data_IF_319292476540
#
_entry.id   IF_319292476540
#
_cell.length_a   1.000
_cell.length_b   1.000
_cell.length_c   1.000
_cell.angle_alpha   90.00
_cell.angle_beta   90.00
_cell.angle_gamma   90.00
#
_symmetry.space_group_name_H-M   'P 1'
#
loop_
_entity.id
_entity.type
_entity.pdbx_description
1 polymer ?
#
# COMPACT_ATOMS: atom_id res chain seq x y z
N UNK A 1 10.03 29.85 -5.30
CA UNK A 1 8.84 30.40 -4.45
C UNK A 1 9.03 29.75 -3.11
N UNK A 2 8.65 30.38 -2.20
CA UNK A 2 8.40 30.06 -0.71
C UNK A 2 7.31 29.45 -0.72
N UNK A 3 7.10 27.97 -0.44
CA UNK A 3 5.49 27.37 -0.40
C UNK A 3 5.53 27.64 1.02
N UNK A 4 3.91 28.47 1.15
CA UNK A 4 3.62 28.61 2.51
C UNK A 4 3.36 27.42 3.14
N UNK A 5 3.78 27.66 3.99
CA UNK A 5 3.64 26.11 5.29
C UNK A 5 2.37 26.86 6.28
N UNK A 6 1.56 25.83 6.89
CA UNK A 6 0.32 25.60 7.42
C UNK A 6 0.76 25.71 8.88
N UNK A 7 0.44 26.41 10.08
CA UNK A 7 0.88 26.25 11.28
C UNK A 7 -0.04 25.23 12.33
N UNK A 8 -0.94 24.96 11.36
CA UNK A 8 -2.25 23.94 12.44
C UNK A 8 -2.78 23.05 11.01
N UNK A 9 -3.38 22.15 11.66
CA UNK A 9 -4.20 21.10 10.60
C UNK A 9 -5.86 21.36 10.82
N UNK A 10 -6.57 22.85 10.02
CA UNK A 10 -7.33 22.82 10.00
C UNK A 10 -8.10 22.53 8.98
N UNK A 11 -9.02 21.08 9.32
CA UNK A 11 -9.86 20.10 8.68
C UNK A 11 -10.60 19.50 9.61
N UNK A 12 -12.26 19.97 9.15
CA UNK A 12 -12.94 19.62 10.02
C UNK A 12 -13.46 18.29 9.94
N UNK A 13 -12.81 17.15 9.08
CA UNK A 13 -13.09 16.08 8.92
C UNK A 13 -12.18 15.00 9.99
N UNK A 14 -11.24 15.73 10.34
CA UNK A 14 -10.34 15.63 11.36
C UNK A 14 -10.65 15.24 12.97
N UNK A 15 -11.75 15.99 13.37
CA UNK A 15 -12.24 16.21 14.49
C UNK A 15 -13.14 14.72 14.21
N UNK A 16 -14.05 14.50 13.50
CA UNK A 16 -14.80 14.13 13.42
C UNK A 16 -14.39 12.27 13.13
N UNK A 17 -12.82 12.56 12.62
CA UNK A 17 -12.59 11.20 12.60
C UNK A 17 -11.35 10.91 13.98
N UNK A 18 -11.52 11.86 14.54
CA UNK A 18 -10.81 11.46 16.07
C UNK A 18 -11.20 11.24 16.97
N UNK A 19 -12.78 11.74 17.32
CA UNK A 19 -13.85 11.30 18.24
C UNK A 19 -14.52 9.90 17.67
N UNK A 20 -14.55 9.45 16.39
CA UNK A 20 -14.92 8.23 16.06
C UNK A 20 -13.57 7.29 16.78
N UNK A 21 -12.87 7.42 16.55
CA UNK A 21 -11.64 6.43 16.80
C UNK A 21 -11.67 6.61 18.63
N UNK A 22 -11.91 7.33 19.35
CA UNK A 22 -12.32 7.58 20.69
C UNK A 22 -13.09 7.30 21.37
N UNK A 23 -14.31 7.94 21.15
CA UNK A 23 -15.27 7.46 21.37
C UNK A 23 -16.27 7.29 20.74
N UNK A 24 -16.09 5.81 19.97
CA UNK A 24 -17.17 5.34 19.30
C UNK A 24 -19.02 5.30 19.69
N UNK A 25 -19.11 4.88 20.59
CA UNK A 25 -20.33 4.95 21.46
C UNK A 25 -21.33 6.61 21.34
N UNK A 26 -20.50 7.29 20.88
CA UNK A 26 -21.05 8.90 20.68
C UNK A 26 -21.55 9.07 19.10
N UNK A 27 -20.09 8.36 18.31
CA UNK A 27 -19.73 8.99 16.98
C UNK A 27 -21.12 8.24 16.07
N UNK A 28 -21.04 9.87 15.50
CA UNK A 28 -22.50 9.28 14.02
C UNK A 28 -21.26 9.78 12.91
N UNK A 29 -22.05 9.24 11.50
CA UNK A 29 -21.04 9.16 10.28
C UNK A 29 -19.79 8.35 9.94
N UNK A 30 -19.14 8.69 9.06
CA UNK A 30 -17.87 8.80 8.75
C UNK A 30 -17.78 7.51 7.43
N UNK A 31 -16.89 7.11 6.51
CA UNK A 31 -17.10 6.31 5.67
C UNK A 31 -15.45 6.03 6.09
N UNK A 32 -15.30 4.73 5.53
CA UNK A 32 -13.68 4.68 5.28
C UNK A 32 -12.88 4.90 4.03
N UNK A 33 -13.76 5.15 2.88
CA UNK A 33 -13.39 5.89 2.03
C UNK A 33 -12.70 7.11 2.02
N UNK A 34 -13.54 7.97 2.87
CA UNK A 34 -13.19 9.07 3.26
C UNK A 34 -12.00 9.63 4.48
N UNK A 35 -12.33 8.29 5.21
CA UNK A 35 -10.73 8.38 6.65
C UNK A 35 -10.00 8.17 5.77
N UNK A 36 -9.47 7.19 4.70
CA UNK A 36 -8.44 6.95 4.14
C UNK A 36 -8.07 8.20 3.30
N UNK A 37 -8.95 8.56 2.93
CA UNK A 37 -8.66 10.28 2.16
C UNK A 37 -8.17 11.08 2.73
N UNK A 38 -8.34 11.32 4.19
CA UNK A 38 -7.91 12.30 5.25
C UNK A 38 -6.81 11.74 5.93
N UNK A 39 -6.72 10.44 6.06
CA UNK A 39 -5.24 10.19 6.59
C UNK A 39 -4.35 10.33 5.35
N UNK A 40 -4.37 9.73 4.05
CA UNK A 40 -3.43 9.56 3.31
C UNK A 40 -3.09 11.48 2.63
N UNK A 41 -4.21 12.03 2.77
CA UNK A 41 -3.97 13.55 2.67
C UNK A 41 -2.71 14.01 3.80
N UNK A 42 -3.01 13.56 5.07
CA UNK A 42 -2.18 14.08 5.98
C UNK A 42 -0.73 13.38 5.99
N UNK A 43 -0.61 12.30 4.88
CA UNK A 43 0.67 11.53 5.13
C UNK A 43 0.33 10.57 6.11
N UNK A 44 -0.02 9.89 6.52
CA UNK A 44 -0.60 8.91 7.57
C UNK A 44 -0.71 7.59 7.59
N UNK A 45 -0.01 7.00 8.14
CA UNK A 45 -0.76 5.41 8.04
C UNK A 45 -1.57 4.96 9.05
N UNK A 46 -2.79 4.06 8.54
CA UNK A 46 -4.00 3.88 9.05
C UNK A 46 -3.30 3.15 10.52
N UNK A 47 -2.96 2.28 10.32
CA UNK A 47 -2.18 1.49 11.37
C UNK A 47 -1.34 1.91 12.97
N UNK A 48 -0.70 2.96 11.90
CA UNK A 48 -0.08 3.68 13.00
C UNK A 48 -0.82 5.17 13.79
N UNK A 49 -1.59 5.54 13.12
CA UNK A 49 -2.77 6.48 13.98
C UNK A 49 -3.47 5.70 14.67
N UNK A 50 -4.48 4.15 14.36
CA UNK A 50 -4.92 3.85 15.27
C UNK A 50 -3.89 3.59 16.38
N UNK A 51 -2.78 2.79 16.09
CA UNK A 51 -2.36 2.81 17.27
C UNK A 51 -1.66 4.08 18.77
N UNK A 52 -1.73 4.97 17.51
CA UNK A 52 -1.50 6.23 18.57
C UNK A 52 -2.75 6.68 19.30
N UNK A 53 -3.65 7.24 18.49
CA UNK A 53 -4.92 7.26 19.07
C UNK A 53 -5.33 6.23 20.17
N UNK A 54 -5.27 4.59 20.04
CA UNK A 54 -5.66 3.74 21.31
C UNK A 54 -4.48 3.58 22.56
N UNK A 55 -3.02 3.64 22.15
CA UNK A 55 -2.40 3.61 22.98
C UNK A 55 -1.98 4.71 24.41
N UNK A 56 -2.48 6.14 23.17
CA UNK A 56 -1.64 7.24 23.52
C UNK A 56 -3.16 8.43 24.33
N UNK A 57 -4.41 8.00 23.55
CA UNK A 57 -5.61 9.19 23.75
C UNK A 57 -5.44 10.25 24.09
N UNK A 58 -4.43 10.85 22.64
CA UNK A 58 -3.98 12.15 23.03
C UNK A 58 -5.62 12.75 22.80
N UNK A 59 -5.68 14.54 23.35
CA UNK A 59 -6.21 15.66 22.98
C UNK A 59 -6.11 15.94 21.10
N UNK A 60 -7.07 16.44 20.77
CA UNK A 60 -7.20 16.86 19.59
C UNK A 60 -5.68 17.30 19.00
N UNK A 61 -5.83 18.51 20.00
CA UNK A 61 -4.58 19.42 19.74
C UNK A 61 -3.36 19.07 20.05
N UNK A 62 -3.15 17.67 20.61
CA UNK A 62 -1.88 17.01 21.05
C UNK A 62 -1.91 15.98 19.60
N UNK A 63 -2.90 15.75 19.16
CA UNK A 63 -3.19 14.58 17.59
C UNK A 63 -2.11 15.63 16.62
N UNK A 64 -3.03 16.47 16.28
CA UNK A 64 -2.60 17.61 15.58
C UNK A 64 -1.49 17.90 15.39
N UNK A 65 -0.71 18.39 16.65
CA UNK A 65 0.63 18.50 16.99
C UNK A 65 1.42 17.22 16.69
N UNK A 66 1.37 15.91 16.89
CA UNK A 66 1.68 15.16 16.18
C UNK A 66 1.35 14.57 14.96
N UNK A 67 0.72 15.22 13.90
CA UNK A 67 0.22 14.96 12.69
C UNK A 67 1.51 15.74 12.15
N UNK A 68 1.97 17.19 12.43
CA UNK A 68 2.56 18.56 12.17
C UNK A 68 3.61 17.73 12.16
N UNK A 69 4.28 16.85 13.62
CA UNK A 69 5.37 16.14 14.21
C UNK A 69 6.13 15.56 12.79
N UNK A 70 4.66 14.09 12.52
CA UNK A 70 5.39 13.49 11.40
C UNK A 70 5.04 13.94 10.05
N UNK A 71 5.15 15.19 9.85
CA UNK A 71 5.11 15.87 8.58
C UNK A 71 6.76 17.31 8.26
N UNK A 72 7.63 16.87 9.43
CA UNK A 72 8.68 17.55 9.57
C UNK A 72 8.22 19.52 10.23
N UNK A 73 7.01 19.04 11.10
CA UNK A 73 6.74 19.94 11.79
C UNK A 73 5.77 21.20 11.33
N UNK A 74 5.63 21.09 9.79
CA UNK A 74 4.56 22.15 8.93
C UNK A 74 4.19 21.02 7.87
N UNK A 75 2.96 21.20 7.30
CA UNK A 75 2.28 20.74 5.68
C UNK A 75 2.56 22.32 4.63
N UNK A 76 2.22 21.52 3.77
CA UNK A 76 1.94 22.61 2.59
C UNK A 76 0.89 23.36 2.22
N UNK A 77 0.48 24.31 2.37
CA UNK A 77 -1.17 25.04 2.44
C UNK A 77 -1.88 24.54 0.88
N UNK A 78 -0.93 24.14 -0.33
CA UNK A 78 -2.10 23.98 -0.94
C UNK A 78 -2.08 22.58 -1.08
N UNK A 79 -1.34 21.19 -0.55
CA UNK A 79 -1.72 20.17 -0.21
C UNK A 79 -2.93 19.72 0.99
N UNK A 80 -3.05 20.78 1.43
CA UNK A 80 -4.56 21.00 2.42
C UNK A 80 -5.43 21.62 2.21
N UNK A 81 -5.20 22.34 1.38
CA UNK A 81 -6.48 23.06 0.32
C UNK A 81 -6.85 22.12 -0.81
N UNK A 82 -6.35 21.39 -1.25
CA UNK A 82 -6.72 19.60 -1.83
C UNK A 82 -7.45 18.61 -0.96
N UNK A 83 -6.52 18.43 -0.41
CA UNK A 83 -7.27 17.40 0.50
C UNK A 83 -8.63 18.14 1.46
N UNK A 84 -9.58 19.69 1.84
CA UNK A 84 -10.45 20.14 2.43
C UNK A 84 -11.14 20.23 0.70
N UNK A 85 -10.56 20.17 0.00
CA UNK A 85 -11.86 20.26 -1.52
C UNK A 85 -12.62 18.88 -1.96
N UNK A 86 -11.36 17.53 -1.76
CA UNK A 86 -11.52 16.26 -2.22
C UNK A 86 -12.32 16.18 -0.96
N UNK A 87 -12.43 16.19 0.71
CA UNK A 87 -13.42 15.90 1.50
C UNK A 87 -14.93 16.90 1.57
N UNK A 88 -14.89 17.82 0.72
CA UNK A 88 -15.76 18.38 0.83
C UNK A 88 -16.75 18.07 -1.12
N UNK A 89 -16.26 16.83 -1.15
CA UNK A 89 -16.89 16.26 -2.42
C UNK A 89 -16.12 16.65 -3.96
N UNK A 90 -15.14 17.63 -3.82
CA UNK A 90 -15.35 17.95 -5.32
C UNK A 90 -14.26 17.13 -6.08
N UNK A 91 -13.71 17.10 -7.45
CA UNK A 91 -13.00 16.34 -8.14
C UNK A 91 -11.57 17.07 -8.26
N UNK A 92 -10.59 17.13 -7.98
CA UNK A 92 -9.49 17.49 -7.22
C UNK A 92 -8.12 16.52 -8.42
N UNK A 93 -7.07 17.76 -8.97
CA UNK A 93 -6.20 17.08 -9.63
C UNK A 93 -5.37 16.00 -8.84
N UNK A 94 -4.59 15.16 -9.70
CA UNK A 94 -3.71 14.77 -9.07
C UNK A 94 -2.51 15.70 -8.47
N UNK A 95 -2.12 15.09 -7.19
CA UNK A 95 -1.05 15.43 -7.16
C UNK A 95 0.69 15.65 -7.60
N UNK A 96 0.83 14.95 -8.40
CA UNK A 96 1.73 15.40 -9.25
C UNK A 96 1.15 15.82 -10.64
N UNK A 97 2.31 16.16 -11.65
CA UNK A 97 1.80 16.36 -12.77
C UNK A 97 1.72 15.37 -14.07
N UNK A 98 0.49 15.06 -14.74
CA UNK A 98 0.72 13.32 -15.50
C UNK A 98 0.52 13.76 -16.68
N UNK A 99 0.95 15.38 -17.71
CA UNK A 99 1.26 15.55 -18.73
C UNK A 99 2.49 15.44 -19.68
N UNK A 100 2.16 14.51 -20.26
CA UNK A 100 3.31 13.93 -21.25
C UNK A 100 4.37 13.05 -20.30
N UNK A 101 3.36 12.09 -19.10
CA UNK A 101 3.87 10.92 -18.39
C UNK A 101 3.53 9.95 -19.05
N UNK A 102 4.83 9.09 -19.30
CA UNK A 102 4.38 7.52 -19.83
C UNK A 102 3.79 6.65 -18.56
N UNK A 103 2.59 6.35 -19.05
CA UNK A 103 1.92 5.03 -18.36
C UNK A 103 2.02 3.78 -18.85
N UNK A 104 1.41 3.15 -18.16
CA UNK A 104 0.90 1.48 -18.85
C UNK A 104 0.40 1.62 -20.41
N UNK A 105 1.53 0.98 -21.28
CA UNK A 105 1.10 0.93 -23.00
C UNK A 105 -0.08 0.15 -23.22
N UNK A 106 -0.48 -0.03 -24.16
CA UNK A 106 -1.53 -0.91 -24.79
C UNK A 106 -1.60 -2.34 -24.76
N UNK A 107 -0.28 -3.27 -24.80
CA UNK A 107 0.15 -4.52 -24.08
C UNK A 107 -0.40 -4.45 -22.56
N UNK A 108 0.29 -3.61 -21.88
CA UNK A 108 0.03 -3.50 -20.15
C UNK A 108 -0.96 -3.62 -19.75
N UNK A 109 -1.90 -3.23 -20.26
CA UNK A 109 -3.13 -2.66 -20.25
C UNK A 109 -4.20 -3.97 -20.39
N UNK A 110 -3.96 -4.58 -21.99
CA UNK A 110 -4.78 -6.05 -22.44
C UNK A 110 -3.84 -7.32 -21.28
N UNK A 111 -2.12 -7.05 -21.01
CA UNK A 111 -2.04 -8.08 -19.52
C UNK A 111 -2.50 -7.90 -18.69
N UNK A 112 -3.38 -6.50 -17.88
CA UNK A 112 -3.95 -6.39 -17.13
C UNK A 112 -5.35 -6.91 -16.96
N UNK A 113 -6.07 -6.37 -18.25
CA UNK A 113 -7.41 -7.20 -18.03
C UNK A 113 -7.21 -8.79 -18.13
N UNK A 114 -6.03 -9.19 -19.40
CA UNK A 114 -6.35 -10.82 -18.74
C UNK A 114 -6.17 -11.83 -17.37
N UNK A 115 -5.10 -11.10 -16.70
CA UNK A 115 -4.43 -11.63 -15.90
C UNK A 115 -5.08 -11.14 -14.79
N UNK A 116 -4.93 -10.01 -14.48
CA UNK A 116 -5.55 -8.79 -13.31
C UNK A 116 -4.43 -8.64 -12.55
N UNK A 117 -3.04 -8.64 -13.35
CA UNK A 117 -1.56 -7.81 -13.10
C UNK A 117 -0.87 -7.07 -13.60
N UNK A 118 0.20 -6.79 -13.68
CA UNK A 118 1.12 -5.64 -14.31
C UNK A 118 2.33 -5.18 -13.41
N UNK A 119 3.40 -5.49 -14.73
CA UNK A 119 4.32 -5.05 -14.09
C UNK A 119 4.80 -3.45 -14.97
N UNK A 120 4.63 -2.82 -14.47
CA UNK A 120 5.30 -1.04 -14.61
C UNK A 120 6.83 -1.14 -14.70
N UNK A 121 7.48 -1.68 -15.56
CA UNK A 121 8.60 -1.40 -16.23
C UNK A 121 9.37 0.06 -15.69
N UNK A 122 10.67 0.11 -14.94
CA UNK A 122 11.01 1.78 -14.51
C UNK A 122 10.08 2.28 -13.71
N UNK A 123 9.15 1.77 -13.20
CA UNK A 123 8.19 3.15 -12.49
C UNK A 123 9.13 4.14 -11.68
N UNK A 124 10.28 3.25 -11.22
CA UNK A 124 11.35 4.75 -10.32
C UNK A 124 12.53 4.42 -10.94
N UNK A 125 13.70 5.31 -10.92
CA UNK A 125 15.31 4.62 -11.72
C UNK A 125 15.57 3.83 -10.68
N UNK A 126 16.65 3.22 -10.91
CA UNK A 126 17.77 2.43 -10.04
C UNK A 126 17.93 2.79 -9.02
N UNK A 127 18.48 4.03 -9.34
CA UNK A 127 19.57 4.89 -7.61
C UNK A 127 17.88 5.43 -6.85
N UNK A 128 16.97 5.61 -7.49
CA UNK A 128 15.67 6.13 -6.16
C UNK A 128 15.51 4.52 -5.34
N UNK A 129 15.55 3.72 -5.91
CA UNK A 129 15.10 2.08 -5.87
C UNK A 129 16.47 1.95 -4.61
N UNK A 130 17.57 2.14 -5.02
CA UNK A 130 18.82 1.84 -4.14
C UNK A 130 18.56 2.22 -2.85
N UNK A 131 18.36 3.92 -3.09
CA UNK A 131 18.04 4.70 -2.29
C UNK A 131 16.91 4.16 -1.16
N UNK A 132 15.80 3.70 -1.35
CA UNK A 132 15.25 2.73 -0.70
C UNK A 132 15.19 2.03 -0.10
N UNK A 133 15.85 1.05 -0.87
CA UNK A 133 16.59 -0.22 -0.64
C UNK A 133 17.84 0.09 1.02
N UNK A 134 18.66 0.95 1.01
CA UNK A 134 19.51 1.31 1.65
C UNK A 134 19.23 1.49 3.13
N UNK A 135 18.07 2.37 2.93
CA UNK A 135 17.24 3.15 3.67
C UNK A 135 16.26 2.11 4.94
N UNK A 136 15.93 0.86 3.92
CA UNK A 136 15.51 -0.10 4.82
C UNK A 136 15.96 -1.47 5.98
N UNK A 137 17.63 -1.77 5.36
CA UNK A 137 18.48 -1.79 5.53
C UNK A 137 18.89 -1.00 6.92
N UNK A 138 19.33 0.31 6.60
CA UNK A 138 19.84 0.72 7.94
C UNK A 138 18.62 1.16 8.79
N UNK A 139 17.80 1.04 8.72
CA UNK A 139 16.44 1.58 9.93
C UNK A 139 16.22 -0.06 10.30
N UNK A 140 16.92 -1.35 9.78
CA UNK A 140 16.58 -2.77 11.09
C UNK A 140 18.34 -2.89 11.17
N UNK A 141 19.01 -1.92 11.05
CA UNK A 141 20.51 -2.04 11.38
C UNK A 141 21.00 -2.98 11.07
N UNK A 142 20.87 -3.67 9.96
CA UNK A 142 21.14 -4.56 9.07
C UNK A 142 22.45 -4.39 7.72
N UNK A 143 22.89 -4.88 7.58
CA UNK A 143 24.37 -4.92 6.12
C UNK A 143 23.91 -5.66 5.50
N UNK A 144 23.97 -5.08 3.72
CA UNK A 144 23.19 -5.73 2.54
C UNK A 144 24.24 -6.44 2.46
N UNK A 145 25.50 -6.79 2.68
CA UNK A 145 26.28 -7.57 2.33
C UNK A 145 26.69 -8.41 3.04
N UNK A 146 26.33 -8.28 4.48
CA UNK A 146 26.35 -9.20 5.70
C UNK A 146 25.11 -10.11 5.82
N UNK A 147 25.07 -11.55 5.35
CA UNK A 147 24.34 -12.57 5.39
C UNK A 147 23.23 -12.60 6.68
N UNK A 148 24.58 -12.72 7.86
CA UNK A 148 24.11 -13.40 9.32
C UNK A 148 23.15 -11.55 9.33
N UNK A 149 23.49 -11.11 9.60
CA UNK A 149 22.68 -9.52 9.89
C UNK A 149 21.16 -9.46 9.43
N UNK A 150 21.10 -10.40 8.59
CA UNK A 150 19.64 -10.10 8.13
C UNK A 150 18.35 -10.66 8.84
N UNK A 151 19.19 -11.37 9.69
CA UNK A 151 17.90 -12.39 11.01
C UNK A 151 17.99 -11.66 12.12
N UNK A 152 17.63 -10.49 12.25
CA UNK A 152 17.30 -10.13 13.44
C UNK A 152 15.56 -9.77 13.99
N UNK A 153 15.83 -10.26 14.97
CA UNK A 153 14.32 -10.28 15.66
C UNK A 153 14.25 -8.46 16.11
N UNK A 154 14.28 -8.06 15.52
CA UNK A 154 14.76 -6.52 15.93
C UNK A 154 12.82 -5.96 16.20
N UNK A 155 12.22 -6.90 15.11
CA UNK A 155 10.87 -6.09 14.52
C UNK A 155 9.63 -7.69 14.79
N UNK A 156 10.34 -8.61 15.43
CA UNK A 156 9.58 -10.16 15.41
C UNK A 156 9.92 -10.40 13.75
N UNK A 157 9.26 -12.04 13.54
CA UNK A 157 9.52 -12.77 12.52
C UNK A 157 8.42 -12.09 11.58
N UNK A 158 8.65 -10.97 10.84
CA UNK A 158 7.84 -10.61 9.99
C UNK A 158 8.39 -9.91 8.80
N UNK A 159 7.77 -10.36 7.63
CA UNK A 159 8.46 -9.37 6.40
C UNK A 159 8.47 -7.98 6.19
N UNK A 160 7.69 -7.23 6.95
CA UNK A 160 6.81 -5.89 7.50
C UNK A 160 7.86 -5.41 7.84
N UNK A 161 8.60 -4.50 7.32
CA UNK A 161 9.40 -3.11 7.80
C UNK A 161 8.44 -1.80 7.87
N UNK A 162 8.23 -1.68 9.24
CA UNK A 162 7.16 -0.37 9.55
C UNK A 162 8.45 1.06 9.09
N UNK A 163 9.10 1.41 8.30
CA UNK A 163 9.51 2.41 7.77
C UNK A 163 8.56 2.92 7.43
N UNK A 164 8.00 4.59 7.54
CA UNK A 164 6.60 4.92 6.47
C UNK A 164 7.40 6.03 5.93
N UNK A 165 8.13 7.14 6.49
CA UNK A 165 7.96 8.27 6.41
C UNK A 165 9.95 8.53 6.03
N UNK A 166 10.70 7.75 5.33
CA UNK A 166 11.64 8.22 4.66
C UNK A 166 11.98 8.48 3.16
N UNK A 167 12.51 9.62 3.48
CA UNK A 167 12.91 10.54 1.70
C UNK A 167 12.64 10.03 0.84
N UNK A 168 13.98 8.86 0.81
CA UNK A 168 13.86 7.85 -0.47
C UNK A 168 12.60 7.15 -0.76
N UNK A 169 11.71 6.82 0.38
CA UNK A 169 10.30 6.04 0.45
C UNK A 169 9.31 7.05 -0.40
N UNK A 170 9.22 8.19 -0.16
CA UNK A 170 8.61 9.59 -0.24
C UNK A 170 9.00 9.82 -1.62
N UNK A 171 10.07 9.73 -2.19
CA UNK A 171 10.72 10.36 -3.59
C UNK A 171 9.82 8.54 -4.55
N UNK A 172 9.71 7.69 -4.31
CA UNK A 172 8.98 6.96 -4.84
C UNK A 172 7.90 6.95 -5.00
N UNK A 173 7.19 7.14 -3.74
CA UNK A 173 5.71 7.38 -3.67
C UNK A 173 5.17 8.63 -4.73
N UNK A 174 6.02 9.70 -4.94
CA UNK A 174 5.54 11.07 -5.67
C UNK A 174 6.19 10.36 -7.20
N UNK A 175 6.99 9.44 -8.04
CA UNK A 175 6.76 9.06 -9.11
C UNK A 175 5.48 9.38 -9.78
N UNK A 176 5.67 10.32 -10.60
CA UNK A 176 4.35 10.26 -11.94
C UNK A 176 4.39 9.51 -12.77
N UNK A 177 5.23 8.95 -12.97
CA UNK A 177 4.89 7.11 -13.51
C UNK A 177 4.50 6.29 -12.99
N UNK A 178 4.38 5.83 -11.63
CA UNK A 178 3.78 5.62 -10.85
C UNK A 178 1.94 6.08 -10.81
N UNK A 179 1.72 7.70 -10.31
CA UNK A 179 0.86 7.80 -10.42
C UNK A 179 -0.08 7.69 -11.82
N UNK A 180 0.41 8.21 -12.83
CA UNK A 180 -0.34 7.69 -14.11
C UNK A 180 -0.49 6.33 -14.25
N UNK A 181 0.16 5.47 -13.98
CA UNK A 181 -0.38 3.77 -13.94
C UNK A 181 -1.40 3.73 -13.26
N UNK A 182 -0.96 4.15 -11.84
CA UNK A 182 -2.80 3.73 -10.87
C UNK A 182 -3.81 4.78 -11.44
N UNK A 183 -3.94 5.86 -12.12
CA UNK A 183 -4.72 6.86 -12.84
C UNK A 183 -5.22 6.49 -13.79
N UNK A 184 -4.77 5.64 -14.97
CA UNK A 184 -4.94 4.52 -15.83
C UNK A 184 -5.69 3.15 -15.69
N UNK A 185 -5.53 2.71 -14.38
CA UNK A 185 -6.11 1.49 -13.72
C UNK A 185 -7.50 1.89 -13.17
N UNK A 186 -7.45 3.06 -12.52
CA UNK A 186 -8.67 3.67 -11.50
C UNK A 186 -9.84 4.41 -12.81
N UNK A 187 -9.13 5.01 -14.28
CA UNK A 187 -9.45 5.37 -14.83
C UNK A 187 -9.66 7.08 -14.53
N UNK A 188 -9.35 7.26 -13.43
CA UNK A 188 -9.30 9.02 -12.74
C UNK A 188 -7.92 9.12 -12.06
N UNK A 189 -7.60 10.58 -12.00
CA UNK A 189 -6.79 11.22 -11.69
C UNK A 189 -6.67 11.61 -9.68
N UNK A 190 -8.27 11.95 -9.39
CA UNK A 190 -8.05 12.76 -7.80
C UNK A 190 -7.34 11.05 -7.07
N UNK A 191 -6.56 10.68 -7.20
CA UNK A 191 -6.17 9.95 -6.30
C UNK A 191 -5.28 10.38 -5.16
N UNK A 192 -5.25 9.71 -4.18
CA UNK A 192 -4.46 9.97 -2.74
C UNK A 192 -3.48 8.68 -2.77
N UNK A 193 -2.01 8.14 -2.26
CA UNK A 193 -1.33 8.01 -2.23
C UNK A 193 -1.20 7.54 -0.52
N UNK A 194 -1.20 6.32 -0.28
CA UNK A 194 -1.33 5.26 1.11
C UNK A 194 0.11 5.33 1.39
N UNK A 195 0.09 5.98 2.49
CA UNK A 195 1.39 5.78 3.86
C UNK A 195 1.89 3.94 3.76
N UNK A 196 2.56 3.54 2.88
CA UNK A 196 2.24 1.95 2.97
C UNK A 196 3.71 1.65 3.46
N UNK A 197 4.37 0.36 4.07
CA UNK A 197 5.88 0.24 4.49
C UNK A 197 6.75 -0.30 3.39
N UNK A 198 7.66 -0.69 4.17
CA UNK A 198 8.71 -1.44 3.45
C UNK A 198 8.62 -2.77 3.68
N UNK A 199 9.46 -4.06 3.18
CA UNK A 199 9.09 -4.64 3.44
C UNK A 199 10.73 -5.39 3.15
N UNK A 200 11.25 -6.55 3.72
CA UNK A 200 12.35 -7.37 3.67
C UNK A 200 12.05 -8.90 3.81
N UNK A 201 12.16 -9.53 2.86
CA UNK A 201 12.02 -11.22 3.12
C UNK A 201 13.41 -11.99 2.74
N UNK A 202 14.08 -12.03 4.37
CA UNK A 202 15.82 -13.04 3.94
C UNK A 202 15.20 -13.97 3.23
N UNK A 203 16.35 -14.70 2.81
CA UNK A 203 16.37 -16.46 2.58
C UNK A 203 15.83 -17.48 3.78
N UNK A 204 14.69 -18.37 3.68
CA UNK A 204 14.25 -19.21 4.33
C UNK A 204 15.84 -19.98 4.94
N UNK A 205 15.75 -20.21 6.36
CA UNK A 205 16.63 -21.33 7.26
C UNK A 205 15.99 -21.72 7.87
N UNK A 206 16.56 -22.81 8.25
CA UNK A 206 15.67 -23.91 9.25
C UNK A 206 15.33 -23.18 10.59
N UNK A 207 16.33 -22.10 11.58
CA UNK A 207 15.41 -21.38 12.39
C UNK A 207 14.58 -19.91 12.18
N UNK A 208 14.79 -20.07 10.81
CA UNK A 208 13.89 -18.97 10.69
C UNK A 208 12.84 -18.91 9.31
N UNK A 209 12.10 -19.38 9.24
CA UNK A 209 11.49 -20.29 8.53
C UNK A 209 10.51 -18.91 7.63
N UNK A 210 9.88 -19.10 6.72
CA UNK A 210 9.08 -17.96 6.23
C UNK A 210 7.87 -17.08 6.90
N UNK A 211 7.48 -16.50 7.50
CA UNK A 211 6.26 -16.18 8.17
C UNK A 211 5.12 -15.86 7.89
N UNK A 212 4.79 -15.68 6.07
CA UNK A 212 3.95 -15.19 5.32
C UNK A 212 3.54 -13.98 5.09
N UNK A 213 2.67 -13.12 4.75
CA UNK A 213 1.45 -14.08 4.08
C UNK A 213 1.86 -14.88 2.89
N UNK A 214 1.09 -16.01 2.97
CA UNK A 214 0.78 -16.58 1.73
C UNK A 214 -0.74 -16.55 1.48
N UNK A 215 -1.08 -17.20 0.78
CA UNK A 215 -2.18 -16.79 -0.21
C UNK A 215 -3.14 -16.25 0.66
N UNK A 216 -4.28 -15.20 0.86
CA UNK A 216 -4.82 -13.92 0.80
C UNK A 216 -5.47 -13.19 -0.05
N UNK A 217 -6.78 -12.52 0.44
CA UNK A 217 -7.13 -11.33 -0.27
C UNK A 217 -7.21 -10.44 1.07
N UNK A 218 -6.45 -9.05 0.67
CA UNK A 218 -6.40 -7.50 1.95
C UNK A 218 -7.95 -7.03 1.61
N UNK A 219 -8.93 -7.54 1.25
CA UNK A 219 -10.11 -7.48 0.94
C UNK A 219 -11.33 -8.69 1.27
N UNK A 220 -12.96 -7.80 1.70
CA UNK A 220 -13.66 -8.91 1.84
C UNK A 220 -14.41 -8.99 0.71
N UNK A 221 -14.92 -10.73 0.80
CA UNK A 221 -15.16 -11.45 -0.59
C UNK A 221 -16.69 -11.54 0.01
N UNK A 222 -17.51 -10.41 0.41
CA UNK A 222 -18.96 -10.08 0.27
C UNK A 222 -19.18 -9.41 -1.30
N UNK A 223 -19.95 -10.54 -2.09
CA UNK A 223 -20.34 -9.81 -3.17
C UNK A 223 -21.54 -8.30 -2.97
N UNK A 224 -21.73 -7.56 -4.14
CA UNK A 224 -20.33 -7.87 -4.97
C UNK A 224 -19.58 -7.40 -4.83
N UNK A 225 -18.34 -7.85 -5.31
CA UNK A 225 -16.91 -7.69 -5.28
C UNK A 225 -16.62 -6.15 -6.11
N UNK A 226 -16.03 -5.17 -5.15
CA UNK A 226 -15.33 -4.01 -5.74
C UNK A 226 -14.20 -3.64 -6.59
N UNK A 227 -14.18 -2.93 -6.97
CA UNK A 227 -12.93 -2.82 -7.67
C UNK A 227 -11.88 -2.08 -6.94
N UNK A 228 -10.71 -2.43 -6.79
CA UNK A 228 -9.76 -2.12 -6.13
C UNK A 228 -7.79 -2.59 -6.75
N UNK A 229 -7.12 -1.75 -6.48
CA UNK A 229 -5.76 -2.14 -6.61
C UNK A 229 -4.96 -1.88 -5.65
N UNK A 230 -3.61 -3.02 -5.77
CA UNK A 230 -2.57 -2.66 -4.63
C UNK A 230 -1.10 -3.03 -5.49
N UNK A 231 -0.20 -2.12 -4.97
CA UNK A 231 0.85 -2.51 -5.57
C UNK A 231 2.25 -2.56 -5.12
N UNK A 232 3.74 -3.24 -5.48
CA UNK A 232 4.52 -3.76 -4.89
C UNK A 232 5.89 -2.83 -5.64
N UNK A 233 7.15 -2.06 -5.15
CA UNK A 233 7.75 -1.62 -6.18
C UNK A 233 8.82 -2.79 -5.30
N UNK A 234 9.50 -2.95 -6.41
CA UNK A 234 10.50 -4.09 -6.17
C UNK A 234 12.22 -2.76 -5.65
N UNK A 235 12.99 -2.96 -4.91
CA UNK A 235 13.78 -1.95 -4.69
C UNK A 235 15.28 -2.56 -5.27
N UNK A 236 15.06 -3.99 -5.24
CA UNK A 236 16.10 -5.34 -6.20
C UNK A 236 15.88 -5.94 -7.01
N UNK A 237 16.65 -6.89 -7.57
CA UNK A 237 15.94 -7.36 -8.83
C UNK A 237 15.39 -8.78 -7.89
N UNK A 238 14.10 -9.36 -8.26
CA UNK A 238 13.32 -10.49 -7.85
C UNK A 238 13.44 -11.15 -8.75
N UNK A 239 14.33 -12.24 -8.67
CA UNK A 239 13.44 -14.03 -9.07
C UNK A 239 12.61 -14.39 -8.56
N UNK A 240 11.64 -15.27 -9.48
CA UNK A 240 10.62 -16.46 -9.02
C UNK A 240 11.03 -16.92 -7.58
N UNK A 241 12.05 -17.42 -7.40
CA UNK A 241 12.69 -18.07 -6.06
C UNK A 241 12.91 -17.21 -5.16
N UNK A 242 12.46 -15.69 -5.08
CA UNK A 242 13.61 -14.63 -4.27
C UNK A 242 12.34 -14.13 -2.90
N UNK A 243 11.04 -14.96 -3.04
CA UNK A 243 10.29 -14.38 -1.98
C UNK A 243 9.46 -13.32 -2.61
N UNK A 244 9.24 -13.37 -4.40
CA UNK A 244 8.38 -12.71 -5.25
C UNK A 244 7.20 -12.53 -4.59
N UNK A 245 6.34 -11.30 -5.09
CA UNK A 245 4.79 -11.28 -4.84
C UNK A 245 4.31 -12.57 -5.48
N UNK A 246 3.48 -13.25 -5.45
CA UNK A 246 2.77 -14.30 -5.96
C UNK A 246 1.13 -14.00 -5.95
N UNK A 247 0.69 -14.74 -7.43
CA UNK A 247 -1.03 -14.31 -7.46
C UNK A 247 -1.01 -15.55 -8.10
N UNK A 248 -2.52 -15.36 -8.12
CA UNK A 248 -3.21 -16.51 -8.93
C UNK A 248 -3.80 -15.63 -10.47
N UNK A 249 -3.13 -15.50 -11.88
CA UNK A 249 -3.33 -14.81 -12.47
C UNK A 249 -4.85 -14.78 -12.98
N UNK A 250 -5.64 -13.85 -13.73
CA UNK A 250 -6.48 -14.19 -14.02
C UNK A 250 -7.83 -14.58 -13.33
N UNK A 251 -7.47 -14.48 -11.90
CA UNK A 251 -9.27 -15.35 -10.68
C UNK A 251 -9.78 -14.04 -10.96
N UNK A 252 -9.28 -12.87 -10.86
CA UNK A 252 -10.07 -11.85 -11.04
C UNK A 252 -11.70 -12.10 -11.59
N UNK A 253 -11.31 -12.46 -12.86
CA UNK A 253 -12.83 -13.14 -14.23
C UNK A 253 -13.65 -13.74 -13.42
N UNK A 254 -13.06 -14.77 -12.21
CA UNK A 254 -13.49 -15.84 -12.15
C UNK A 254 -14.09 -16.27 -10.54
N UNK A 255 -13.54 -14.62 -9.71
CA UNK A 255 -13.78 -14.63 -7.96
C UNK A 255 -15.32 -14.96 -7.72
N UNK A 256 -16.53 -14.14 -8.92
CA UNK A 256 -17.54 -14.12 -8.52
C UNK A 256 -18.16 -15.74 -8.62
N UNK A 257 -18.10 -15.85 -9.80
CA UNK A 257 -18.50 -17.46 -9.94
C UNK A 257 -18.11 -18.11 -9.06
N UNK A 258 -16.76 -18.72 -8.66
CA UNK A 258 -15.83 -19.19 -7.84
C UNK A 258 -17.00 -19.19 -6.74
N UNK A 259 -17.02 -17.86 -5.87
CA UNK A 259 -17.99 -17.79 -4.64
C UNK A 259 -18.98 -18.40 -4.57
N UNK A 260 -19.58 -18.33 -5.69
CA UNK A 260 -21.31 -18.66 -6.08
C UNK A 260 -21.26 -20.20 -5.89
N UNK A 261 -20.37 -20.93 -6.55
CA UNK A 261 -20.12 -22.48 -6.55
C UNK A 261 -19.53 -23.01 -5.25
N UNK A 262 -19.02 -22.08 -4.45
CA UNK A 262 -18.54 -22.81 -2.90
C UNK A 262 -19.62 -23.41 -2.44
N UNK A 263 -19.42 -24.87 -1.72
CA UNK A 263 -20.83 -25.37 -0.70
C UNK A 263 -20.83 -24.73 0.20
N UNK A 264 -22.08 -24.94 0.57
CA UNK A 264 -22.62 -24.02 1.51
C UNK A 264 -21.99 -24.18 2.87
N UNK A 265 -22.03 -23.40 3.55
CA UNK A 265 -20.72 -22.89 5.14
C UNK A 265 -19.40 -23.10 4.38
N UNK A 266 -18.67 -23.44 3.29
CA UNK A 266 -17.48 -23.48 3.04
C UNK A 266 -16.74 -21.72 3.04
N UNK A 267 -15.89 -21.78 4.34
CA UNK A 267 -15.09 -20.66 4.41
C UNK A 267 -13.98 -20.40 2.51
N UNK A 268 -14.21 -19.51 2.00
CA UNK A 268 -13.71 -19.35 0.78
C UNK A 268 -12.13 -19.36 0.91
N UNK A 269 -11.40 -18.72 2.04
CA UNK A 269 -10.14 -18.69 2.28
C UNK A 269 -9.61 -20.08 2.15
N UNK A 270 -10.15 -20.94 3.37
CA UNK A 270 -9.60 -22.34 3.68
C UNK A 270 -9.39 -22.80 2.22
N UNK A 271 -10.68 -22.95 1.33
CA UNK A 271 -11.07 -23.22 0.03
C UNK A 271 -9.43 -23.05 -0.72
N UNK A 272 -9.57 -21.75 -0.87
CA UNK A 272 -8.40 -21.51 -1.88
C UNK A 272 -6.96 -22.13 -1.59
N UNK A 273 -7.25 -21.97 -0.20
CA UNK A 273 -5.60 -22.34 0.41
C UNK A 273 -5.21 -23.78 -0.11
N UNK A 274 -6.14 -24.40 -0.23
CA UNK A 274 -5.92 -25.90 -0.33
C UNK A 274 -5.94 -25.89 -1.95
N UNK A 275 -6.50 -25.25 -2.76
CA UNK A 275 -7.05 -25.53 -4.25
C UNK A 275 -6.27 -24.80 -5.48
N UNK A 276 -6.20 -23.74 -4.62
CA UNK A 276 -5.22 -22.23 -5.52
C UNK A 276 -3.45 -22.49 -5.61
N UNK A 277 -3.36 -22.52 -6.65
CA UNK A 277 -1.92 -22.43 -6.74
C UNK A 277 -1.00 -20.94 -7.49
N UNK A 278 -0.42 -20.01 -6.45
CA UNK A 278 0.03 -18.78 -6.58
C UNK A 278 1.00 -19.00 -7.76
N UNK A 279 1.21 -17.94 -8.88
CA UNK A 279 2.40 -17.75 -9.71
C UNK A 279 3.33 -16.48 -8.80
N UNK A 280 4.63 -16.72 -9.05
CA UNK A 280 5.05 -15.88 -8.49
C UNK A 280 5.75 -14.70 -9.80
N UNK A 281 6.10 -13.67 -9.09
CA UNK A 281 5.96 -12.45 -10.84
C UNK A 281 7.54 -11.69 -10.13
N UNK A 282 8.68 -12.49 -10.91
CA UNK A 282 9.66 -11.81 -10.50
C UNK A 282 9.72 -10.74 -11.81
N UNK A 283 10.94 -9.35 -11.17
CA UNK A 283 10.57 -8.27 -11.71
C UNK A 283 12.24 -7.82 -11.38
N UNK A 284 12.14 -6.36 -11.83
CA UNK A 284 13.93 -5.59 -11.59
C UNK A 284 13.69 -4.89 -10.67
N UNK A 285 14.97 -4.31 -10.46
CA UNK A 285 14.69 -3.14 -9.77
C UNK A 285 14.41 -2.25 -10.07
N UNK A 286 13.45 -1.22 -9.27
CA UNK A 286 12.89 -0.04 -10.14
C UNK A 286 11.31 -0.85 -10.51
N UNK A 287 11.04 -1.70 -11.10
CA UNK A 287 9.40 -2.11 -11.09
C UNK A 287 8.42 -2.16 -10.61
N UNK A 288 7.16 -2.22 -10.51
CA UNK A 288 6.26 -2.09 -10.00
C UNK A 288 5.30 -2.81 -10.37
N UNK A 289 5.38 -3.76 -9.28
CA UNK A 289 4.34 -4.78 -9.52
C UNK A 289 2.36 -4.72 -9.11
N UNK A 290 1.88 -4.42 -10.46
CA UNK A 290 0.70 -3.89 -9.69
C UNK A 290 -0.68 -4.83 -9.87
N UNK A 291 -1.90 -5.50 -9.14
CA UNK A 291 -2.37 -6.45 -8.77
C UNK A 291 -3.71 -5.79 -8.75
N UNK A 292 -4.69 -6.51 -9.34
CA UNK A 292 -6.03 -6.18 -8.71
C UNK A 292 -7.14 -7.12 -7.38
N UNK A 293 -7.39 -6.13 -6.60
CA UNK A 293 -7.77 -6.77 -4.92
C UNK A 293 -8.72 -8.31 -5.28
N UNK A 294 -9.16 -8.25 -6.25
CA UNK A 294 -9.76 -9.76 -6.53
C UNK A 294 -8.64 -11.06 -6.61
N UNK A 295 -7.37 -10.65 -6.97
CA UNK A 295 -6.60 -11.85 -6.98
C UNK A 295 -6.06 -12.28 -5.51
N UNK A 296 -6.00 -13.58 -5.46
CA UNK A 296 -5.75 -14.22 -4.24
C UNK A 296 -4.23 -13.91 -4.42
N UNK A 297 -3.63 -13.30 -3.60
CA UNK A 297 -2.28 -13.37 -3.75
C UNK A 297 -1.70 -13.23 -1.99
N UNK A 298 0.08 -13.49 -2.04
CA UNK A 298 0.58 -13.35 -1.19
C UNK A 298 2.45 -13.21 -1.71
N UNK A 299 3.09 -13.68 -0.85
CA UNK A 299 4.73 -13.43 -0.78
C UNK A 299 4.61 -14.83 -0.48
N UNK A 300 6.00 -15.50 -1.52
CA UNK A 300 6.58 -16.92 -1.49
C UNK A 300 7.25 -17.18 -0.32
N UNK A 301 8.28 -18.64 0.17
CA UNK A 301 9.36 -18.41 1.03
C UNK A 301 10.82 -18.09 -0.28
N UNK A 302 11.60 -17.37 0.21
CA UNK A 302 12.70 -17.15 -0.52
C UNK A 302 14.04 -18.11 -0.19
N UNK A 303 13.95 -18.64 -1.62
CA UNK A 303 15.25 -20.30 -1.42
C UNK A 303 16.53 -19.41 -2.51
N UNK A 304 16.48 -18.01 -2.79
CA UNK A 304 17.74 -17.36 -3.03
C UNK A 304 18.59 -16.68 -2.35
N UNK A 305 20.07 -16.51 -2.77
CA UNK A 305 21.07 -15.96 -2.20
C UNK A 305 20.82 -14.60 -1.51
N UNK A 306 19.82 -13.95 -2.00
CA UNK A 306 19.67 -12.05 -1.15
C UNK A 306 18.26 -12.19 -0.88
N UNK A 307 18.20 -11.19 -0.03
CA UNK A 307 17.14 -10.55 0.57
C UNK A 307 15.91 -10.13 -0.69
N UNK A 308 14.66 -10.76 -0.70
CA UNK A 308 13.31 -9.48 -1.23
C UNK A 308 13.59 -8.46 -0.62
N UNK A 309 13.70 -7.32 -1.14
CA UNK A 309 13.86 -5.93 -0.51
C UNK A 309 12.54 -4.97 -1.17
N UNK A 310 11.88 -4.53 -1.00
CA UNK A 310 10.44 -4.07 -1.63
C UNK A 310 9.82 -2.75 -0.50
N UNK A 311 8.88 -1.76 -1.14
CA UNK A 311 8.50 -0.91 -1.01
C UNK A 311 6.75 -1.03 -1.69
N UNK A 312 6.12 -1.33 -0.62
CA UNK A 312 4.10 -1.38 -1.01
C UNK A 312 3.75 -0.12 -1.17
N UNK A 313 3.42 -0.14 -2.44
CA UNK A 313 2.45 1.24 -2.73
C UNK A 313 1.18 0.80 -2.57
N UNK A 314 -0.02 1.66 -2.14
CA UNK A 314 -1.37 2.02 -2.84
C UNK A 314 -1.85 2.90 -2.98
N UNK A 315 -2.41 3.47 -4.20
CA UNK A 315 -3.26 4.46 -4.34
C UNK A 315 -4.49 4.35 -4.49
N UNK A 316 -5.55 5.32 -4.46
CA UNK A 316 -7.13 5.17 -4.12
C UNK A 316 -7.85 6.07 -4.28
N UNK A 317 -8.65 6.61 -4.95
CA UNK A 317 -9.61 8.02 -5.43
C UNK A 317 -10.09 8.49 -4.05
N UNK A 318 -10.58 9.49 -4.00
CA UNK A 318 -10.91 10.08 -3.00
C UNK A 318 -12.47 9.14 -2.44
N UNK A 319 -13.21 8.74 -3.35
CA UNK A 319 -14.55 7.98 -2.95
C UNK A 319 -14.57 6.74 -3.88
N UNK A 320 -14.73 5.65 -3.58
CA UNK A 320 -14.91 4.53 -3.84
C UNK A 320 -15.93 3.40 -3.48
N UNK A 321 -16.54 3.08 -4.25
CA UNK A 321 -17.63 1.20 -3.63
C UNK A 321 -16.60 0.70 -2.91
N UNK A 322 -17.01 0.26 -1.68
CA UNK A 322 -16.44 -0.87 -0.93
C UNK A 322 -17.38 -1.34 -0.08
N UNK A 323 -17.43 -2.78 0.79
CA UNK A 323 -18.16 -3.50 1.49
C UNK A 323 -17.68 -3.33 3.56
N UNK A 324 -19.00 -2.89 4.17
CA UNK A 324 -18.46 -2.68 5.34
C UNK A 324 -18.99 -4.51 5.91
N UNK A 325 -19.35 -5.16 5.88
CA UNK A 325 -19.08 -6.80 5.65
C UNK A 325 -17.87 -7.44 5.69
N UNK A 326 -17.19 -7.83 6.65
CA UNK A 326 -16.20 -8.66 6.29
C UNK A 326 -16.35 -10.50 6.25
N UNK A 327 -16.18 -10.74 5.15
CA UNK A 327 -16.00 -12.44 5.07
C UNK A 327 -14.81 -13.26 4.56
#
# INVERSE_FOLDING_TARGET
MSVAAAKGVEIEALRGYWERMLHPEKAQGGSWDLDNTLLAGLGLNVLEVARVLNERRPSLEEFEAWILEQNGGAMEEAALDRLRRALAGELVESAVSLDGVEGLSEDDLAHWDEYGYVVLQGAVSAVQAEAAELAIYEYLGMDREEPESWYKETLGHSIWVPLLRHPALWANRRSPRIAKAFAQLWGREDLWVNVDQGGLNPPVRERWPFPGPTLHWDTTLVLPHHFGVQGILYLADVAEDQGAFSCVPGFHKTLQRWLEELPEGSDPREVALRTLTMKPIAAKRGDLVIWHQSLPHGSSPNHAARPRVAQYMTMRPTRWPYNTEWR
#
